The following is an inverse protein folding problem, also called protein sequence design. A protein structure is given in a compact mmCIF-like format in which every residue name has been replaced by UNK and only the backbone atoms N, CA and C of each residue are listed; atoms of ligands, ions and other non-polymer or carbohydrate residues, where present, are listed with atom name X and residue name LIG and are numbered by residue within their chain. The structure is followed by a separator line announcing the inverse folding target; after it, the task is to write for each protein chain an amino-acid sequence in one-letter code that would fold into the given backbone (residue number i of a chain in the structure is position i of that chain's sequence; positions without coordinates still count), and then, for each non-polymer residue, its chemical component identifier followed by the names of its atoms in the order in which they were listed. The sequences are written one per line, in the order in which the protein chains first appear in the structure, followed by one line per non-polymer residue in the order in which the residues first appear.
data_IF_986212071700
#
_entry.id   IF_986212071700
#
_cell.length_a   1.000
_cell.length_b   1.000
_cell.length_c   1.000
_cell.angle_alpha   90.00
_cell.angle_beta   90.00
_cell.angle_gamma   90.00
#
_symmetry.space_group_name_H-M   'P 1'
#
loop_
_entity.id
_entity.type
_entity.pdbx_description
1 polymer ?
#
# COMPACT_ATOMS: atom_id res chain seq x y z
N UNK A 1 27.58 9.20 -23.06
CA UNK A 1 27.01 9.93 -22.27
C UNK A 1 26.54 9.41 -21.54
N UNK A 2 26.07 9.20 -20.03
CA UNK A 2 25.18 8.71 -19.56
C UNK A 2 23.37 8.66 -19.65
N UNK A 3 23.18 7.27 -19.44
CA UNK A 3 22.24 7.29 -18.45
C UNK A 3 22.12 5.93 -17.83
N UNK A 4 22.85 6.13 -16.57
CA UNK A 4 22.62 4.53 -15.29
C UNK A 4 21.77 5.44 -15.25
N UNK A 5 20.47 4.55 -15.76
CA UNK A 5 19.20 4.66 -14.67
C UNK A 5 19.61 4.01 -13.46
N UNK A 6 20.05 5.01 -12.18
CA UNK A 6 19.92 5.30 -10.39
C UNK A 6 18.70 4.29 -10.43
N UNK A 7 19.32 3.13 -10.22
CA UNK A 7 18.14 2.40 -9.35
C UNK A 7 18.17 2.72 -7.97
N UNK A 8 18.00 3.89 -7.87
CA UNK A 8 17.33 4.23 -6.19
C UNK A 8 16.98 3.27 -5.62
N UNK A 9 16.90 2.57 -4.62
CA UNK A 9 16.76 1.36 -3.81
C UNK A 9 15.43 1.92 -3.61
N UNK A 10 14.44 1.50 -4.16
CA UNK A 10 12.92 1.93 -3.94
C UNK A 10 12.94 0.93 -2.87
N UNK A 11 12.64 1.26 -1.34
CA UNK A 11 12.45 0.29 -0.16
C UNK A 11 10.85 -0.01 -0.36
N UNK A 12 10.46 0.06 -1.39
CA UNK A 12 8.77 0.19 -1.83
C UNK A 12 8.44 -1.50 -1.78
N UNK A 13 7.82 -1.72 -0.47
CA UNK A 13 7.54 -2.89 -0.44
C UNK A 13 5.71 -3.46 -0.70
N UNK A 14 5.91 -4.52 -1.79
CA UNK A 14 4.30 -4.97 -2.08
C UNK A 14 3.45 -6.07 -1.33
N UNK A 15 2.35 -5.76 -1.15
CA UNK A 15 1.86 -6.79 0.01
C UNK A 15 0.02 -7.09 -1.17
N UNK A 16 0.19 -8.11 -1.20
CA UNK A 16 -1.04 -8.44 -1.96
C UNK A 16 -2.30 -8.77 -1.38
N UNK A 17 -3.34 -8.07 -1.94
CA UNK A 17 -4.65 -8.10 -1.29
C UNK A 17 -5.48 -9.22 -2.10
N UNK A 18 -5.21 -9.62 -3.49
CA UNK A 18 -5.75 -10.85 -3.83
C UNK A 18 -4.85 -10.95 -5.44
N UNK A 19 -4.95 -11.68 -6.42
CA UNK A 19 -4.23 -11.75 -7.61
C UNK A 19 -4.42 -10.51 -8.73
N UNK A 20 -5.05 -9.68 -8.30
CA UNK A 20 -5.17 -8.26 -9.42
C UNK A 20 -4.47 -6.92 -8.75
N UNK A 21 -4.77 -6.61 -6.96
CA UNK A 21 -4.75 -5.88 -6.33
C UNK A 21 -3.65 -6.42 -5.73
N UNK A 22 -2.59 -4.89 -5.10
CA UNK A 22 -2.09 -5.11 -3.82
C UNK A 22 -1.73 -3.54 -3.29
N UNK A 23 -1.01 -3.52 -2.18
CA UNK A 23 -0.60 -2.61 -1.33
C UNK A 23 1.09 -2.09 -1.62
N UNK A 24 1.57 -0.97 -2.20
CA UNK A 24 2.89 -0.66 -1.98
C UNK A 24 2.96 0.25 -0.62
N UNK A 25 3.91 -0.09 -0.30
CA UNK A 25 4.20 0.51 1.13
C UNK A 25 5.74 1.72 0.74
N UNK A 26 5.27 3.10 0.93
CA UNK A 26 6.42 3.89 0.46
C UNK A 26 6.89 4.43 1.82
N UNK A 27 7.67 4.17 2.94
CA UNK A 27 7.72 4.47 4.55
C UNK A 27 8.18 5.88 4.45
N UNK A 28 9.15 6.53 3.54
CA UNK A 28 9.40 7.97 3.79
C UNK A 28 8.83 8.83 2.79
N UNK A 29 7.40 8.45 1.72
CA UNK A 29 6.76 9.47 1.61
C UNK A 29 5.23 9.78 2.00
N UNK A 30 4.98 10.66 1.94
CA UNK A 30 3.45 11.91 1.99
C UNK A 30 2.78 10.54 2.65
N UNK A 31 2.25 10.17 1.18
CA UNK A 31 0.94 9.24 1.19
C UNK A 31 1.98 7.99 1.18
N UNK A 32 2.35 7.47 2.40
CA UNK A 32 3.51 6.37 2.31
C UNK A 32 2.32 5.17 2.45
N UNK A 33 1.28 4.43 2.56
CA UNK A 33 0.29 3.52 1.74
C UNK A 33 -0.15 4.04 0.34
N UNK A 34 -0.03 3.07 -0.58
CA UNK A 34 -0.83 3.25 -2.09
C UNK A 34 -1.39 1.98 -2.40
N UNK A 35 -2.85 2.01 -2.94
CA UNK A 35 -3.54 0.38 -2.99
C UNK A 35 -3.54 0.60 -4.63
N UNK A 36 -2.84 -0.52 -5.65
CA UNK A 36 -2.81 -0.54 -7.03
C UNK A 36 -4.12 -1.99 -7.40
N UNK A 37 -4.15 -1.87 -8.47
CA UNK A 37 -4.56 -3.06 -9.23
C UNK A 37 -3.67 -3.26 -10.76
N UNK A 38 -3.75 -4.23 -11.32
CA UNK A 38 -3.65 -4.72 -12.83
C UNK A 38 -4.78 -4.91 -13.99
N UNK A 39 -5.02 -3.53 -14.48
CA UNK A 39 -5.64 -3.38 -15.75
C UNK A 39 -5.15 -4.35 -16.51
N UNK A 40 -6.19 -4.97 -17.23
CA UNK A 40 -5.82 -5.94 -18.27
C UNK A 40 -4.59 -6.56 -17.87
N UNK A 41 -4.44 -7.31 -16.81
CA UNK A 41 -3.37 -8.11 -16.43
C UNK A 41 -2.01 -7.41 -16.72
N UNK A 42 -1.70 -6.09 -16.65
CA UNK A 42 0.09 -5.81 -17.03
C UNK A 42 -0.44 -4.25 -16.67
N UNK A 43 -0.93 -3.26 -16.61
CA UNK A 43 -0.83 -2.08 -16.27
C UNK A 43 -1.42 -1.49 -14.77
N UNK A 44 -0.28 -1.50 -13.87
CA UNK A 44 -0.89 -1.05 -12.35
C UNK A 44 -1.82 0.41 -12.64
N UNK A 45 -2.97 0.68 -12.12
CA UNK A 45 -3.81 1.24 -11.68
C UNK A 45 -3.93 1.78 -10.17
N UNK A 46 -3.90 2.76 -10.03
CA UNK A 46 -3.73 3.61 -8.79
C UNK A 46 -4.96 3.79 -8.31
N UNK A 47 -5.48 2.86 -7.38
CA UNK A 47 -7.31 2.76 -7.05
C UNK A 47 -7.10 3.92 -5.54
N UNK A 48 -6.40 4.00 -4.93
CA UNK A 48 -6.12 4.98 -4.04
C UNK A 48 -4.86 5.16 -2.81
N UNK A 49 -4.79 5.94 -2.01
CA UNK A 49 -3.63 6.52 -1.07
C UNK A 49 -3.88 6.70 0.09
N UNK A 50 -3.24 6.89 0.90
CA UNK A 50 -3.08 7.41 2.19
C UNK A 50 -1.63 7.16 3.00
N UNK A 51 -2.10 8.75 4.04
CA UNK A 51 -1.02 9.03 4.57
C UNK A 51 -1.15 7.93 6.15
N UNK A 52 -0.56 6.55 6.07
CA UNK A 52 -0.94 5.84 6.69
C UNK A 52 -0.55 5.72 8.15
N UNK A 53 1.11 6.14 8.17
CA UNK A 53 1.74 6.48 9.68
C UNK A 53 0.67 7.11 10.49
N UNK A 54 0.09 8.43 9.74
CA UNK A 54 -0.10 9.55 10.76
C UNK A 54 -2.21 9.00 10.81
N UNK A 55 -2.68 8.20 9.88
CA UNK A 55 -4.25 7.89 10.01
C UNK A 55 -4.44 6.79 10.08
N UNK A 56 -3.48 5.52 10.64
CA UNK A 56 -3.58 4.22 10.23
C UNK A 56 -5.06 3.80 11.32
N UNK A 57 -5.91 4.71 12.25
CA UNK A 57 -7.26 4.27 12.93
C UNK A 57 -8.09 4.21 11.95
N UNK A 58 -8.18 5.05 10.95
CA UNK A 58 -9.30 5.27 9.60
C UNK A 58 -8.94 4.30 8.34
N UNK A 59 -8.02 3.07 8.58
CA UNK A 59 -7.13 2.45 7.72
C UNK A 59 -8.15 1.12 7.40
N UNK A 60 -8.66 0.71 7.74
CA UNK A 60 -10.32 -0.08 8.17
C UNK A 60 -11.14 0.63 6.64
N UNK A 61 -11.51 1.80 7.49
CA UNK A 61 -12.24 2.60 6.63
C UNK A 61 -11.89 3.20 4.93
N UNK A 62 -10.59 3.48 5.00
CA UNK A 62 -10.12 3.48 3.55
C UNK A 62 -9.86 1.70 2.97
N UNK A 63 -9.67 0.71 3.04
CA UNK A 63 -9.71 -0.27 2.86
C UNK A 63 -11.63 -0.49 2.34
N UNK A 64 -12.16 -0.61 3.09
CA UNK A 64 -13.48 -1.31 2.82
C UNK A 64 -14.07 -0.16 1.66
N UNK A 65 -13.96 1.46 1.29
CA UNK A 65 -14.50 1.82 0.83
C UNK A 65 -14.05 1.45 -0.95
N UNK A 66 -13.08 0.69 -1.00
CA UNK A 66 -11.98 0.35 -1.99
C UNK A 66 -12.83 -0.90 -2.59
N UNK A 67 -12.93 -1.54 -1.43
CA UNK A 67 -13.38 -3.31 -1.34
C UNK A 67 -14.25 -3.19 -0.64
N UNK A 68 -16.10 -3.24 -0.87
CA UNK A 68 -17.16 -3.11 -0.22
C UNK A 68 -17.22 -4.45 0.13
N UNK A 69 -16.87 -5.48 0.04
CA UNK A 69 -16.91 -6.81 0.72
C UNK A 69 -16.10 -7.70 1.22
N UNK A 70 -14.67 -7.06 1.44
CA UNK A 70 -13.56 -7.71 2.18
C UNK A 70 -13.95 -7.85 3.54
N UNK A 71 -13.61 -8.95 4.02
CA UNK A 71 -14.03 -9.48 5.66
C UNK A 71 -12.70 -8.02 6.60
N UNK A 72 -13.11 -7.99 7.81
CA UNK A 72 -12.43 -7.54 8.86
C UNK A 72 -11.10 -8.46 8.83
N UNK A 73 -11.40 -9.59 9.51
CA UNK A 73 -9.96 -10.64 8.87
C UNK A 73 -9.29 -9.98 8.43
N UNK A 74 -9.01 -9.92 7.24
CA UNK A 74 -8.61 -9.69 6.42
C UNK A 74 -7.82 -8.03 5.99
N UNK A 75 -8.53 -7.71 6.53
CA UNK A 75 -7.91 -5.41 6.73
C UNK A 75 -7.00 -6.41 7.99
N UNK A 76 -7.29 -7.13 8.91
CA UNK A 76 -6.44 -6.28 9.86
C UNK A 76 -4.55 -7.48 10.05
N UNK A 77 -5.04 -8.63 9.08
CA UNK A 77 -4.12 -9.10 8.28
C UNK A 77 -3.17 -8.19 7.66
N UNK A 78 -3.66 -7.73 6.59
CA UNK A 78 -3.14 -6.47 5.61
C UNK A 78 -2.27 -5.81 6.99
N UNK A 79 -3.17 -5.29 7.93
CA UNK A 79 -2.48 -3.89 8.55
C UNK A 79 -1.43 -4.54 9.42
N UNK A 80 -1.20 -6.22 10.02
CA UNK A 80 -0.34 -6.65 10.44
C UNK A 80 0.83 -6.76 10.00
N UNK A 81 0.93 -6.89 8.35
CA UNK A 81 1.94 -7.09 7.32
C UNK A 81 2.06 -5.49 6.95
N UNK A 82 1.83 -4.38 7.23
CA UNK A 82 2.17 -2.98 7.17
C UNK A 82 2.82 -2.47 8.18
N UNK A 83 2.44 -2.52 9.54
CA UNK A 83 2.90 -2.19 10.58
C UNK A 83 4.51 -1.75 11.10
N UNK A 84 5.29 -3.53 10.57
CA UNK A 84 6.59 -3.09 10.86
C UNK A 84 7.10 -2.45 10.18
N UNK A 85 6.53 -1.34 8.83
CA UNK A 85 7.02 -0.76 7.97
C UNK A 85 7.30 1.19 8.58
N UNK A 86 6.96 0.95 9.82
CA UNK A 86 6.55 2.42 10.28
C UNK A 86 6.71 1.85 12.13
N UNK A 87 7.50 3.15 12.04
CA UNK A 87 7.93 3.68 13.41
C UNK A 87 6.98 4.50 13.96
N UNK A 88 6.11 3.63 14.88
CA UNK A 88 4.70 4.42 15.58
C UNK A 88 5.57 4.76 16.87
N UNK A 89 6.22 6.01 17.59
CA UNK A 89 6.82 6.70 18.40
C UNK A 89 5.04 7.06 18.97
N UNK A 90 5.23 6.53 20.16
CA UNK A 90 3.64 6.90 21.10
C UNK A 90 4.24 7.38 21.57
#
# INVERSE_FOLDING_TARGET
MLTMIEQQTRNDVQISIDDSTFITVVPSAVYNLEVWEYVDGSRPHRMGRMDYKFNRDSFAGFIYRLFPGVDFVKIHDLQKQINPFFDFEV
#
